data_IF_545429050178
#
_entry.id   IF_545429050178
#
_cell.length_a   1.000
_cell.length_b   1.000
_cell.length_c   1.000
_cell.angle_alpha   90.00
_cell.angle_beta   90.00
_cell.angle_gamma   90.00
#
_symmetry.space_group_name_H-M   'P 1'
#
loop_
_entity.id
_entity.type
_entity.pdbx_description
1 polymer ?
#
# COMPACT_ATOMS: atom_id res chain seq x y z
N UNK A 1 10.06 -13.25 -5.61
CA UNK A 1 9.88 -12.15 -4.29
C UNK A 1 8.90 -13.31 -3.33
N UNK A 2 8.80 -13.75 -1.69
CA UNK A 2 8.27 -14.33 -0.92
C UNK A 2 6.49 -13.79 -1.50
N UNK A 3 5.67 -14.66 -1.00
CA UNK A 3 4.41 -14.23 -0.11
C UNK A 3 4.47 -13.72 0.74
N UNK A 4 3.91 -12.55 1.62
CA UNK A 4 4.30 -12.14 2.85
C UNK A 4 2.95 -12.75 3.36
N UNK A 5 3.57 -13.32 4.48
CA UNK A 5 3.35 -14.21 6.08
C UNK A 5 2.42 -13.12 7.08
N UNK A 6 1.92 -13.57 7.95
CA UNK A 6 1.27 -13.10 9.16
C UNK A 6 2.82 -13.31 10.01
N UNK A 7 2.68 -11.69 10.44
CA UNK A 7 4.15 -11.49 11.41
C UNK A 7 5.12 -10.50 10.32
N UNK A 8 4.94 -11.09 9.20
CA UNK A 8 6.02 -10.52 8.37
C UNK A 8 6.33 -9.03 8.18
N UNK A 9 7.47 -8.49 9.02
CA UNK A 9 7.51 -6.67 8.67
C UNK A 9 7.13 -6.30 7.20
N UNK A 10 5.97 -5.67 6.88
CA UNK A 10 5.78 -5.06 5.60
C UNK A 10 6.80 -4.61 5.35
N UNK A 11 7.06 -4.73 3.83
CA UNK A 11 8.53 -4.22 3.07
C UNK A 11 8.03 -2.60 3.15
N UNK A 12 9.14 -2.02 2.52
CA UNK A 12 8.38 -0.73 2.33
C UNK A 12 8.21 -0.32 0.65
N UNK A 13 7.52 0.55 0.48
CA UNK A 13 7.25 0.99 -0.99
C UNK A 13 7.10 2.24 -1.40
N UNK A 14 7.22 2.31 -1.97
CA UNK A 14 7.17 4.04 -2.80
C UNK A 14 5.96 4.09 -3.92
N UNK A 15 5.01 4.82 -4.16
CA UNK A 15 4.26 4.67 -4.99
C UNK A 15 3.41 6.44 -5.34
N UNK A 16 3.35 6.49 -6.61
CA UNK A 16 2.49 7.69 -7.19
C UNK A 16 1.15 7.74 -7.19
N UNK A 17 0.32 8.60 -5.80
CA UNK A 17 -1.13 8.95 -5.48
C UNK A 17 -1.58 9.58 -7.18
N UNK A 18 -2.84 9.29 -6.59
CA UNK A 18 -3.68 10.26 -7.93
C UNK A 18 -3.27 11.87 -8.30
N UNK A 19 -2.65 12.02 -7.16
CA UNK A 19 -2.26 14.15 -7.75
C UNK A 19 -1.29 13.42 -7.97
N UNK A 20 -0.43 12.55 -8.03
CA UNK A 20 1.49 12.70 -8.23
C UNK A 20 2.53 12.57 -7.84
N UNK A 21 1.94 12.57 -6.16
CA UNK A 21 2.56 12.93 -5.15
C UNK A 21 3.27 11.45 -4.61
N UNK A 22 4.67 11.29 -4.24
CA UNK A 22 5.06 10.12 -3.95
C UNK A 22 5.12 9.79 -2.56
N UNK A 23 4.03 8.78 -2.14
CA UNK A 23 3.81 8.04 -1.22
C UNK A 23 4.51 6.93 -0.32
N UNK A 24 5.19 6.64 0.11
CA UNK A 24 6.13 5.82 0.98
C UNK A 24 5.24 5.30 2.46
N UNK A 25 5.65 4.20 2.68
CA UNK A 25 5.32 3.64 3.90
C UNK A 25 6.14 3.93 5.35
N UNK A 26 7.22 4.91 4.75
CA UNK A 26 7.65 5.23 6.23
C UNK A 26 7.35 6.56 6.79
N UNK A 27 6.53 7.35 5.88
CA UNK A 27 5.92 8.17 6.21
C UNK A 27 4.60 8.12 7.32
N UNK A 28 4.31 6.60 7.73
CA UNK A 28 3.27 6.18 8.47
C UNK A 28 3.90 5.91 9.59
N UNK A 29 5.12 5.95 10.07
CA UNK A 29 5.46 5.23 10.89
C UNK A 29 4.91 5.90 12.69
N UNK A 30 4.48 4.83 13.60
CA UNK A 30 3.50 5.14 14.74
C UNK A 30 2.08 4.62 14.29
N UNK A 31 1.89 4.90 13.01
CA UNK A 31 0.45 4.39 12.97
C UNK A 31 0.08 3.46 12.05
N UNK A 32 -1.48 2.60 12.49
CA UNK A 32 -2.02 1.41 11.52
C UNK A 32 -2.26 2.00 10.30
N UNK A 33 -1.64 1.07 9.32
CA UNK A 33 -2.20 1.30 7.71
C UNK A 33 -2.46 0.10 7.60
N UNK A 34 -3.83 0.10 6.77
CA UNK A 34 -3.85 -0.96 5.97
C UNK A 34 -4.08 -0.83 4.39
N UNK A 35 -3.18 -1.83 3.67
CA UNK A 35 -2.85 -1.61 1.94
C UNK A 35 -4.16 -2.63 1.69
N UNK A 36 -5.24 -1.95 0.41
CA UNK A 36 -5.99 -2.19 -0.12
C UNK A 36 -6.18 -2.20 -1.44
N UNK A 37 -6.71 -3.20 -2.53
CA UNK A 37 -6.69 -3.10 -3.62
C UNK A 37 -8.09 -3.35 -4.81
N UNK A 38 -8.03 -3.06 -5.57
CA UNK A 38 -9.55 -3.68 -6.37
C UNK A 38 -9.06 -3.84 -8.02
N UNK A 39 -9.07 -4.58 -9.10
CA UNK A 39 -9.05 -4.92 -10.24
C UNK A 39 -8.77 -3.54 -11.12
N UNK A 40 -10.31 -2.86 -10.95
CA UNK A 40 -10.28 -1.40 -11.56
C UNK A 40 -11.32 -0.67 -11.02
N UNK A 41 -11.54 0.34 -11.09
CA UNK A 41 -11.99 1.55 -10.39
C UNK A 41 -12.64 2.03 -11.11
N UNK A 42 -14.43 2.08 -10.59
CA UNK A 42 -15.46 3.07 -11.61
C UNK A 42 -16.35 1.70 -12.17
N UNK A 43 -15.71 0.59 -12.09
CA UNK A 43 -16.93 -0.36 -12.50
C UNK A 43 -18.29 -1.06 -11.80
N UNK A 44 -18.95 -1.18 -12.09
CA UNK A 44 -20.10 -2.41 -11.30
C UNK A 44 -19.41 -3.82 -10.73
N UNK A 45 -19.52 -3.96 -9.76
CA UNK A 45 -18.65 -5.17 -9.52
C UNK A 45 -19.76 -6.44 -10.12
#
# INVERSE_FOLDING_TARGET
MPLLNVGDQAPGFSAQNQDGETVTLDQYRGKSVVLWWYPKAGTPG
#
